data_IF_992783897571
#
_entry.id   IF_992783897571
#
_cell.length_a   1.000
_cell.length_b   1.000
_cell.length_c   1.000
_cell.angle_alpha   90.00
_cell.angle_beta   90.00
_cell.angle_gamma   90.00
#
_symmetry.space_group_name_H-M   'P 1'
#
loop_
_entity.id
_entity.type
_entity.pdbx_description
1 polymer ?
#
# COMPACT_ATOMS: atom_id res chain seq x y z
N UNK A 1 5.60 -7.89 0.56
CA UNK A 1 6.01 -6.09 0.19
C UNK A 1 5.57 -6.16 -1.36
N UNK A 2 4.55 -6.26 -1.70
CA UNK A 2 3.88 -6.79 -3.26
C UNK A 2 5.32 -6.50 -3.93
N UNK A 3 5.95 -7.51 -4.33
CA UNK A 3 7.10 -7.45 -5.18
C UNK A 3 5.98 -8.21 -6.67
N UNK A 4 5.51 -6.88 -7.15
CA UNK A 4 5.55 -6.96 -8.52
C UNK A 4 6.83 -7.07 -9.12
N UNK A 5 7.21 -8.77 -9.79
CA UNK A 5 8.41 -9.07 -10.08
C UNK A 5 8.48 -8.48 -11.40
N UNK A 6 9.52 -7.80 -11.22
CA UNK A 6 9.89 -6.90 -12.63
C UNK A 6 11.15 -7.78 -12.78
N UNK A 7 10.56 -8.69 -14.02
CA UNK A 7 11.75 -9.23 -14.72
C UNK A 7 11.47 -8.08 -16.22
N UNK A 8 11.97 -7.41 -16.36
CA UNK A 8 12.51 -6.56 -17.62
C UNK A 8 12.84 -5.37 -17.66
N UNK A 9 14.50 -5.64 -17.57
CA UNK A 9 15.10 -4.29 -17.45
C UNK A 9 14.54 -2.36 -18.63
N UNK A 10 13.94 -2.85 -19.31
CA UNK A 10 13.15 -1.73 -19.41
C UNK A 10 12.36 -0.92 -18.84
N UNK A 11 11.78 -1.16 -17.77
CA UNK A 11 10.73 -1.12 -16.91
C UNK A 11 11.17 -0.51 -15.95
N UNK A 12 12.27 -0.95 -15.02
CA UNK A 12 12.81 -0.58 -13.74
C UNK A 12 12.54 0.75 -12.71
N UNK A 13 12.51 1.62 -13.84
CA UNK A 13 12.21 3.27 -13.18
C UNK A 13 10.49 3.28 -12.90
N UNK A 14 9.94 2.94 -13.75
CA UNK A 14 7.90 3.09 -13.43
C UNK A 14 7.80 1.86 -12.69
N UNK A 15 8.33 0.38 -12.12
CA UNK A 15 8.21 -0.11 -11.43
C UNK A 15 8.22 -0.12 -10.09
N UNK A 16 9.52 1.25 -10.12
CA UNK A 16 9.94 1.82 -8.98
C UNK A 16 9.61 2.59 -8.31
N UNK A 17 9.06 3.60 -9.00
CA UNK A 17 8.06 5.06 -9.23
C UNK A 17 6.85 4.43 -8.29
N UNK A 18 6.37 2.92 -9.04
CA UNK A 18 4.95 2.09 -8.46
C UNK A 18 5.23 1.59 -6.81
N UNK A 19 6.27 1.03 -6.52
CA UNK A 19 6.68 0.22 -5.43
C UNK A 19 7.02 1.98 -4.25
N UNK A 20 7.15 2.40 -4.66
CA UNK A 20 7.64 3.64 -3.98
C UNK A 20 6.19 4.11 -3.43
N UNK A 21 5.24 4.45 -4.58
CA UNK A 21 3.85 5.19 -3.95
C UNK A 21 3.15 4.06 -3.08
N UNK A 22 3.40 2.65 -3.71
CA UNK A 22 2.56 1.46 -2.43
C UNK A 22 3.71 1.62 -1.35
N UNK A 23 4.17 1.90 -1.19
CA UNK A 23 5.66 1.56 0.28
C UNK A 23 5.31 2.98 1.03
N UNK A 24 4.44 4.25 0.26
CA UNK A 24 4.38 5.26 1.24
C UNK A 24 2.98 5.17 1.44
N UNK A 25 2.30 4.85 1.03
CA UNK A 25 1.31 4.53 0.84
C UNK A 25 0.85 3.39 2.33
N UNK A 26 1.81 2.22 1.94
CA UNK A 26 2.05 1.22 3.32
C UNK A 26 2.68 1.95 4.61
N UNK A 27 3.05 3.09 4.89
CA UNK A 27 3.80 3.43 6.49
C UNK A 27 2.62 4.38 6.73
N UNK A 28 1.54 5.36 5.53
CA UNK A 28 0.26 6.15 6.03
C UNK A 28 -0.92 5.05 6.67
N UNK A 29 -0.98 4.00 6.29
CA UNK A 29 -1.79 3.13 6.66
C UNK A 29 -1.51 2.29 8.11
N UNK A 30 0.01 2.16 8.29
CA UNK A 30 1.24 1.71 9.71
C UNK A 30 0.55 2.81 10.75
N UNK A 31 1.01 3.98 10.76
CA UNK A 31 0.47 5.61 11.28
C UNK A 31 -0.91 5.61 11.41
N UNK A 32 -1.46 5.54 10.52
CA UNK A 32 -3.25 5.48 11.02
C UNK A 32 -3.82 4.45 12.00
N UNK A 33 -3.09 3.25 11.65
CA UNK A 33 -3.19 2.18 13.07
C UNK A 33 -3.10 2.27 14.53
N UNK A 34 -1.57 3.37 14.01
CA UNK A 34 -1.05 3.50 15.60
C UNK A 34 -1.37 4.63 16.15
N UNK A 35 -2.60 5.28 15.23
CA UNK A 35 -3.12 6.94 15.88
C UNK A 35 -1.77 7.88 15.95
N UNK A 36 -0.97 7.64 15.32
CA UNK A 36 0.27 8.86 15.30
C UNK A 36 -0.48 9.80 14.63
N UNK A 37 -0.15 11.21 15.62
CA UNK A 37 -0.23 12.55 14.97
C UNK A 37 0.21 13.29 14.11
N UNK A 38 0.78 12.34 13.39
CA UNK A 38 1.32 13.03 12.16
C UNK A 38 1.73 11.81 11.06
N UNK A 39 0.91 11.80 9.88
CA UNK A 39 0.86 11.17 9.01
C UNK A 39 1.48 11.66 7.53
N UNK A 40 2.40 10.72 6.99
CA UNK A 40 3.19 11.37 5.65
C UNK A 40 2.26 11.58 4.46
N UNK A 41 1.08 12.18 4.50
CA UNK A 41 0.35 12.06 3.27
C UNK A 41 0.99 13.24 2.14
N UNK A 42 2.32 14.09 2.56
CA UNK A 42 2.80 14.76 1.81
C UNK A 42 3.76 14.15 1.07
N UNK A 43 4.42 12.63 1.47
CA UNK A 43 5.34 12.37 0.78
C UNK A 43 5.27 11.81 -0.52
N UNK A 44 3.86 11.35 -1.31
CA UNK A 44 3.75 11.34 -2.27
C UNK A 44 2.21 11.79 -2.72
N UNK A 45 2.16 12.53 -3.76
CA UNK A 45 0.81 12.84 -4.53
C UNK A 45 -0.20 11.67 -4.56
N UNK A 46 -0.12 10.76 -4.38
CA UNK A 46 -1.19 9.80 -4.19
C UNK A 46 -1.66 9.63 -3.00
N UNK A 47 -0.81 9.44 -1.69
CA UNK A 47 -1.52 9.47 -0.79
C UNK A 47 -2.11 11.07 0.01
N UNK A 48 -1.38 12.36 -0.81
CA UNK A 48 -1.79 13.60 -0.82
C UNK A 48 -3.52 12.87 -1.64
N UNK A 49 -3.90 13.11 -2.31
CA UNK A 49 -5.20 12.96 -2.80
C UNK A 49 -5.76 11.77 -2.22
N UNK A 50 -5.46 10.60 -1.64
CA UNK A 50 -6.09 9.58 -0.50
C UNK A 50 -6.10 10.06 0.68
N UNK A 51 -5.31 11.42 0.86
CA UNK A 51 -6.30 11.51 2.61
C UNK A 51 -7.45 11.52 2.88
N UNK A 52 -8.24 12.72 2.54
CA UNK A 52 -9.47 12.52 2.48
C UNK A 52 -9.97 10.71 2.87
N UNK A 53 -9.53 9.77 2.17
CA UNK A 53 -9.95 8.31 2.01
C UNK A 53 -9.21 7.75 3.28
N UNK A 54 -8.02 7.88 3.28
CA UNK A 54 -7.70 7.41 4.52
C UNK A 54 -7.44 8.19 5.95
N UNK A 55 -8.23 7.90 7.02
CA UNK A 55 -8.67 8.40 8.00
C UNK A 55 -9.26 9.60 7.95
N UNK A 56 -9.87 10.47 6.78
CA UNK A 56 -10.81 11.34 6.45
C UNK A 56 -12.09 10.52 7.13
N UNK A 57 -13.10 11.16 6.55
CA UNK A 57 -14.69 10.99 7.11
C UNK A 57 -15.39 10.38 5.69
N UNK A 58 -14.75 9.92 4.59
CA UNK A 58 -15.31 8.79 3.81
C UNK A 58 -15.06 7.57 4.25
N UNK A 59 -16.45 6.63 3.63
CA UNK A 59 -16.38 5.45 3.81
C UNK A 59 -15.19 4.94 2.30
N UNK A 60 -13.89 4.21 2.85
CA UNK A 60 -13.39 3.98 1.82
C UNK A 60 -13.17 2.04 2.06
N UNK A 61 -12.97 1.38 0.34
CA UNK A 61 -13.32 -0.07 0.56
C UNK A 61 -11.44 -0.12 -0.34
N UNK A 62 -10.83 -1.20 0.51
CA UNK A 62 -9.61 -1.92 -0.07
C UNK A 62 -9.69 -2.98 -0.90
N UNK A 63 -9.41 -3.00 -1.90
CA UNK A 63 -9.41 -4.58 -2.89
C UNK A 63 -8.30 -5.01 -2.83
N UNK A 64 -8.23 -5.97 -2.26
CA UNK A 64 -7.05 -6.76 -1.96
C UNK A 64 -6.88 -8.12 -2.95
N UNK A 65 -5.95 -8.08 -4.49
CA UNK A 65 -5.59 -8.51 -5.19
C UNK A 65 -4.43 -9.10 -5.10
N UNK A 66 -4.85 -10.51 -5.02
CA UNK A 66 -3.59 -11.56 -4.57
C UNK A 66 -4.03 -12.76 -5.98
N UNK A 67 -2.47 -13.35 -5.97
CA UNK A 67 -2.47 -14.56 -6.86
C UNK A 67 -2.40 -16.16 -6.15
N UNK A 68 -3.44 -17.21 -6.91
CA UNK A 68 -3.66 -18.01 -6.03
C UNK A 68 -2.30 -19.29 -6.43
N UNK A 69 -1.38 -18.81 -7.14
CA UNK A 69 -0.46 -19.46 -6.96
C UNK A 69 0.40 -19.80 -6.17
N UNK A 70 1.02 -20.95 -5.70
CA UNK A 70 2.33 -21.35 -4.07
C UNK A 70 3.87 -20.49 -4.55
N UNK A 71 3.88 -19.89 -6.05
CA UNK A 71 4.69 -19.46 -5.71
C UNK A 71 4.45 -17.71 -5.56
N UNK A 72 3.70 -17.40 -5.13
CA UNK A 72 3.09 -15.79 -4.87
C UNK A 72 2.98 -16.15 -2.76
N UNK A 73 2.73 -17.42 -2.46
CA UNK A 73 2.38 -17.17 -1.20
C UNK A 73 2.83 -16.34 -0.31
N UNK A 74 4.15 -15.52 0.04
CA UNK A 74 4.98 -15.33 0.84
C UNK A 74 4.27 -13.39 0.40
N UNK A 75 4.52 -12.98 -1.12
CA UNK A 75 3.46 -11.90 -1.35
C UNK A 75 1.86 -11.91 -1.05
N UNK A 76 1.29 -12.73 -1.26
CA UNK A 76 -0.05 -13.05 -0.96
C UNK A 76 -0.03 -12.78 0.76
N UNK A 77 0.77 -13.54 2.01
CA UNK A 77 0.44 -13.35 3.17
C UNK A 77 0.57 -11.65 3.54
N UNK A 78 1.98 -11.29 2.81
CA UNK A 78 2.19 -9.47 3.19
C UNK A 78 0.67 -8.89 2.58
N UNK A 79 0.58 -9.31 1.80
CA UNK A 79 -0.60 -8.29 0.72
C UNK A 79 -2.18 -8.53 1.88
N UNK A 80 -2.19 -9.57 2.16
CA UNK A 80 -3.46 -10.19 3.18
C UNK A 80 -3.20 -9.53 4.87
N UNK A 81 -1.73 -9.67 5.19
CA UNK A 81 -1.23 -8.54 6.38
C UNK A 81 -2.00 -7.36 6.62
N UNK A 82 -1.59 -6.92 4.98
CA UNK A 82 -1.36 -5.04 5.12
C UNK A 82 -3.20 -4.94 4.71
N UNK A 83 -4.42 -5.93 4.37
CA UNK A 83 -5.25 -5.64 4.27
C UNK A 83 -5.94 -5.71 5.47
N UNK A 84 -5.51 -6.81 6.80
CA UNK A 84 -5.87 -6.37 7.83
C UNK A 84 -5.32 -5.68 8.78
N UNK A 85 -3.96 -5.06 8.22
CA UNK A 85 -4.16 -3.64 9.45
C UNK A 85 -4.97 -2.42 9.06
N UNK A 86 -5.32 -2.79 7.18
CA UNK A 86 -5.81 -1.39 7.17
C UNK A 86 -7.24 -1.10 7.44
N UNK A 87 -8.05 -2.61 7.46
CA UNK A 87 -9.51 -2.74 8.87
C UNK A 87 -9.40 -2.14 9.95
N UNK A 88 -8.40 -1.60 10.45
CA UNK A 88 -8.43 -0.86 11.77
C UNK A 88 -7.98 0.28 11.42
N UNK A 89 -8.49 0.99 10.70
CA UNK A 89 -8.46 2.60 10.58
C UNK A 89 -10.09 2.88 10.33
#
# INVERSE_FOLDING_TARGET
>A
MVKIVFLLEGRASEAGEINKSLLTFGRVINSLVEHSGHFHYRDNRLTRLMGDSLGGKTKTCIIATVSPSAHCIEETSTTLDYAHRAKNI
#
